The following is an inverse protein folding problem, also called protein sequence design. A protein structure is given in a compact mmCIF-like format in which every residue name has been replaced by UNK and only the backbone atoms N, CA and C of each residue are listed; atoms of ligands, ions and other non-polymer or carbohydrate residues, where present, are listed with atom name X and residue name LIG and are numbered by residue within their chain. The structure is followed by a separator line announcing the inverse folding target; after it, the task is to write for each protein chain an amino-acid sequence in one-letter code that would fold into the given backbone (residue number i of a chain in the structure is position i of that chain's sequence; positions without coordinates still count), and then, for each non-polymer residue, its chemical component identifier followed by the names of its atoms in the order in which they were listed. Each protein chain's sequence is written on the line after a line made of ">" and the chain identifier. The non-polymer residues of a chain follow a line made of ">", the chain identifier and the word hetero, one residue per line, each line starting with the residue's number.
data_IF_828349406766
#
_entry.id   IF_828349406766
#
_cell.length_a   1.000
_cell.length_b   1.000
_cell.length_c   1.000
_cell.angle_alpha   90.00
_cell.angle_beta   90.00
_cell.angle_gamma   90.00
#
_symmetry.space_group_name_H-M   'P 1'
#
loop_
_entity.id
_entity.type
_entity.pdbx_description
1 polymer ?
#
# COMPACT_ATOMS: atom_id res chain seq x y z
N UNK A 1 -11.65 -6.09 10.99
CA UNK A 1 -11.89 -5.02 10.11
C UNK A 1 -10.45 -4.91 9.37
N UNK A 2 -11.16 -4.72 7.90
CA UNK A 2 -9.74 -4.43 6.91
C UNK A 2 -10.02 -3.00 6.29
N UNK A 3 -8.54 -2.41 6.50
CA UNK A 3 -8.93 -1.25 5.21
C UNK A 3 -7.07 -1.10 4.52
N UNK A 4 -7.48 -1.00 3.42
CA UNK A 4 -6.71 -0.63 2.27
C UNK A 4 -5.97 1.08 2.04
N UNK A 5 -4.79 1.07 2.19
CA UNK A 5 -4.17 2.43 1.80
C UNK A 5 -3.26 2.82 0.63
N UNK A 6 -4.41 3.30 0.00
CA UNK A 6 -3.45 3.55 -1.75
C UNK A 6 -3.33 5.42 -1.85
N UNK A 7 -2.18 5.46 -2.99
CA UNK A 7 -2.29 6.81 -2.64
C UNK A 7 -2.89 7.64 -3.75
N UNK A 8 -3.06 6.71 -4.88
CA UNK A 8 -3.79 7.25 -6.21
C UNK A 8 -5.66 6.83 -6.45
N UNK A 9 -6.35 6.93 -7.12
CA UNK A 9 -7.62 6.69 -7.39
C UNK A 9 -7.60 5.32 -8.50
N UNK A 10 -6.20 5.22 -9.23
CA UNK A 10 -5.77 4.17 -10.20
C UNK A 10 -5.70 2.85 -9.20
N UNK A 11 -4.90 3.36 -8.22
CA UNK A 11 -4.62 2.11 -7.46
C UNK A 11 -5.55 1.75 -6.60
N UNK A 12 -6.48 2.48 -6.06
CA UNK A 12 -7.89 2.35 -5.35
C UNK A 12 -8.83 1.73 -6.24
N UNK A 13 -8.86 1.58 -7.19
CA UNK A 13 -10.04 1.40 -8.57
C UNK A 13 -10.18 -0.35 -8.39
N UNK A 14 -9.12 -0.83 -8.33
CA UNK A 14 -9.25 -2.20 -8.46
C UNK A 14 -9.36 -3.12 -7.25
N UNK A 15 -9.27 -2.28 -6.32
CA UNK A 15 -9.55 -2.47 -4.30
C UNK A 15 -11.23 -2.41 -4.56
N UNK A 16 -11.90 -1.74 -4.92
CA UNK A 16 -12.76 -1.08 -4.85
C UNK A 16 -13.74 -1.98 -5.68
N UNK A 17 -13.64 -2.02 -7.04
CA UNK A 17 -14.00 -3.33 -7.84
C UNK A 17 -14.88 -4.13 -7.19
N UNK A 18 -13.03 -5.49 -7.16
CA UNK A 18 -12.87 -6.34 -6.19
C UNK A 18 -14.44 -6.56 -4.99
N UNK A 19 -13.78 -5.35 -4.22
CA UNK A 19 -14.89 -5.25 -2.97
C UNK A 19 -16.10 -4.84 -3.02
N UNK A 20 -16.47 -4.23 -4.25
CA UNK A 20 -17.67 -3.43 -4.44
C UNK A 20 -17.48 -2.31 -3.27
N UNK A 21 -16.65 -1.35 -3.37
CA UNK A 21 -16.76 -0.61 -2.38
C UNK A 21 -17.27 1.01 -2.43
N UNK A 22 -18.24 1.21 -1.74
CA UNK A 22 -18.93 2.46 -1.98
C UNK A 22 -18.42 3.85 -1.57
N UNK A 23 -18.50 4.76 -2.65
CA UNK A 23 -18.12 6.22 -1.88
C UNK A 23 -18.57 6.25 -0.91
N UNK A 24 -17.58 6.95 0.60
CA UNK A 24 -18.87 7.56 1.32
C UNK A 24 -18.88 8.88 1.03
N UNK A 25 -19.97 9.76 1.83
CA UNK A 25 -20.27 10.32 1.65
C UNK A 25 -19.75 11.89 2.97
N UNK A 26 -19.64 11.25 4.00
CA UNK A 26 -19.48 11.38 5.32
C UNK A 26 -18.13 12.14 5.91
N UNK A 27 -17.23 12.07 4.74
CA UNK A 27 -15.91 12.45 5.16
C UNK A 27 -15.50 13.27 4.04
N UNK A 28 -14.91 14.06 3.99
CA UNK A 28 -14.44 15.58 2.87
C UNK A 28 -12.65 15.66 3.07
N UNK A 29 -11.95 15.17 3.94
CA UNK A 29 -10.57 15.48 4.00
C UNK A 29 -10.18 14.31 3.12
N UNK A 30 -10.79 13.44 2.99
CA UNK A 30 -9.97 12.46 2.26
C UNK A 30 -11.31 11.08 1.70
N UNK A 31 -10.65 10.66 0.54
CA UNK A 31 -11.73 10.34 -0.62
C UNK A 31 -11.67 8.63 -0.05
N UNK A 32 -12.65 8.18 0.84
CA UNK A 32 -12.85 6.77 1.38
C UNK A 32 -13.78 5.84 0.90
N UNK A 33 -13.77 4.51 0.10
CA UNK A 33 -14.66 4.08 0.24
C UNK A 33 -14.72 2.63 0.80
N UNK A 34 -16.48 2.57 1.04
CA UNK A 34 -16.20 1.34 1.87
C UNK A 34 -17.62 0.42 2.05
N UNK A 35 -17.56 -0.75 2.60
CA UNK A 35 -18.69 -1.34 2.04
C UNK A 35 -18.24 -2.65 3.28
N UNK A 36 -19.20 -2.77 4.18
CA UNK A 36 -19.31 -4.37 5.34
C UNK A 36 -18.04 -3.73 6.66
N UNK A 37 -16.56 -4.59 5.91
CA UNK A 37 -15.74 -4.96 7.13
C UNK A 37 -14.35 -4.23 6.35
N UNK A 38 -14.66 -3.64 4.85
CA UNK A 38 -13.82 -3.52 4.00
C UNK A 38 -13.53 -1.88 3.90
N UNK A 39 -12.58 -1.07 4.34
CA UNK A 39 -12.65 0.56 3.59
C UNK A 39 -11.42 0.28 2.69
N UNK A 40 -10.85 1.41 1.87
CA UNK A 40 -10.12 2.03 0.91
C UNK A 40 -10.25 3.22 1.18
N UNK A 41 -8.97 3.99 1.42
CA UNK A 41 -8.90 5.31 1.28
C UNK A 41 -7.64 5.57 0.31
N UNK A 42 -7.79 6.79 -0.18
CA UNK A 42 -6.97 7.17 -1.15
C UNK A 42 -6.39 8.56 -0.62
N UNK A 43 -4.86 8.01 0.27
CA UNK A 43 -4.16 9.21 0.94
C UNK A 43 -3.64 10.48 0.21
N UNK A 44 -3.51 10.65 -1.41
CA UNK A 44 -2.51 11.16 -2.12
C UNK A 44 -1.11 10.99 -2.03
N UNK A 45 -0.13 11.57 -2.54
CA UNK A 45 1.19 11.11 -2.67
C UNK A 45 2.27 11.10 -1.94
N UNK A 46 2.52 10.71 -1.65
CA UNK A 46 3.95 11.10 -0.23
C UNK A 46 3.75 11.17 1.25
N UNK A 47 4.58 10.97 1.95
CA UNK A 47 4.78 10.63 3.46
C UNK A 47 3.77 11.43 4.28
N UNK A 48 3.40 12.46 4.18
CA UNK A 48 2.79 13.36 5.15
C UNK A 48 1.24 13.43 4.39
N UNK A 49 0.82 12.96 3.42
CA UNK A 49 -0.53 12.53 2.83
C UNK A 49 -1.00 10.92 3.30
N UNK A 50 -0.10 10.20 2.94
CA UNK A 50 -0.03 8.61 3.85
C UNK A 50 -0.76 8.54 5.16
N UNK A 51 0.61 9.44 6.26
CA UNK A 51 0.46 9.55 7.27
C UNK A 51 -1.09 10.24 7.65
N UNK A 52 -1.59 11.28 7.44
CA UNK A 52 -2.48 11.57 7.43
C UNK A 52 -4.01 10.99 7.60
N UNK A 53 -3.78 10.52 6.61
CA UNK A 53 -5.03 9.37 5.77
C UNK A 53 -5.14 8.41 7.01
N UNK A 54 -3.89 7.50 6.78
CA UNK A 54 -4.21 6.62 7.63
C UNK A 54 -4.81 6.54 9.07
N UNK A 55 -3.58 8.09 9.61
CA UNK A 55 -4.71 8.24 11.13
C UNK A 55 -6.28 8.70 11.23
N UNK A 56 -6.11 9.50 9.90
CA UNK A 56 -7.50 10.12 9.85
C UNK A 56 -8.66 8.90 9.96
N UNK A 57 -8.39 7.57 9.05
CA UNK A 57 -9.24 6.48 9.33
C UNK A 57 -9.41 5.79 9.90
N UNK A 58 -8.05 5.52 10.82
CA UNK A 58 -8.32 4.61 12.25
C UNK A 58 -8.85 5.59 13.05
N UNK A 59 -8.56 7.02 13.18
CA UNK A 59 -9.85 7.88 14.20
C UNK A 59 -11.09 7.32 13.72
N UNK A 60 -11.56 7.42 12.71
CA UNK A 60 -13.03 7.13 11.83
C UNK A 60 -13.38 5.77 12.40
N UNK A 61 -12.64 5.01 13.19
CA UNK A 61 -12.65 2.92 12.99
C UNK A 61 -11.93 2.59 14.73
N UNK A 62 -12.54 3.87 15.58
CA UNK A 62 -11.42 3.77 16.82
C UNK A 62 -12.02 2.57 17.44
N UNK A 63 -13.46 1.95 17.35
CA UNK A 63 -14.14 1.15 17.76
C UNK A 63 -14.15 -0.31 17.66
N UNK A 64 -13.28 -0.33 15.90
CA UNK A 64 -12.82 -1.21 15.61
C UNK A 64 -11.60 -2.20 17.05
N UNK A 65 -12.13 -3.56 17.07
CA UNK A 65 -11.51 -4.38 18.41
C UNK A 65 -10.22 -4.81 17.39
N UNK A 66 -10.00 -4.79 16.49
CA UNK A 66 -8.94 -5.39 14.95
C UNK A 66 -8.91 -4.95 14.07
N UNK A 67 -7.59 -4.25 13.08
CA UNK A 67 -7.75 -3.78 12.15
C UNK A 67 -6.65 -4.34 11.33
N UNK A 68 -7.26 -4.72 10.12
CA UNK A 68 -5.56 -5.32 9.29
C UNK A 68 -5.55 -3.97 8.42
N UNK A 69 -4.29 -3.50 8.23
CA UNK A 69 -4.08 -2.80 6.71
C UNK A 69 -3.15 -3.19 6.11
N UNK A 70 -3.30 -2.81 4.85
CA UNK A 70 -2.59 -3.47 3.81
C UNK A 70 -2.10 -1.83 2.88
N UNK A 71 -1.17 -1.30 2.63
CA UNK A 71 -0.61 -0.57 1.93
C UNK A 71 -0.52 -1.53 0.61
N UNK A 72 -1.31 -0.91 -0.51
CA UNK A 72 -0.79 -1.23 -1.89
C UNK A 72 -0.78 -0.14 -2.53
N UNK A 73 0.33 -0.14 -3.59
CA UNK A 73 0.72 1.03 -4.63
C UNK A 73 1.65 0.35 -5.58
N UNK A 74 2.14 1.26 -6.42
CA UNK A 74 3.44 1.13 -7.01
C UNK A 74 4.90 1.54 -6.75
N UNK A 75 6.14 0.81 -7.56
CA UNK A 75 6.83 1.31 -6.71
C UNK A 75 8.27 1.19 -7.85
N UNK A 76 9.12 1.69 -7.85
CA UNK A 76 10.34 2.41 -9.31
C UNK A 76 11.36 0.95 -8.66
N UNK A 77 11.67 -0.07 -9.66
CA UNK A 77 12.86 -0.74 -9.45
C UNK A 77 14.01 -0.80 -10.64
N UNK A 78 15.33 -1.00 -10.03
CA UNK A 78 16.05 -1.29 -11.00
C UNK A 78 16.50 -2.81 -11.68
N UNK A 79 15.89 -3.80 -10.93
CA UNK A 79 16.28 -5.24 -11.08
C UNK A 79 14.88 -5.95 -11.18
N UNK A 80 13.74 -5.65 -10.95
CA UNK A 80 12.38 -6.34 -11.37
C UNK A 80 11.86 -6.16 -12.13
N UNK A 81 11.14 -6.95 -12.96
CA UNK A 81 9.91 -6.56 -14.19
C UNK A 81 9.10 -5.91 -13.63
N UNK A 82 8.63 -5.08 -14.68
CA UNK A 82 7.37 -4.40 -14.62
C UNK A 82 6.27 -4.98 -14.30
N UNK A 83 5.48 -5.11 -13.55
CA UNK A 83 4.35 -6.08 -13.06
C UNK A 83 4.15 -7.18 -11.52
N UNK A 84 6.04 -6.79 -11.70
CA UNK A 84 6.00 -7.93 -10.35
C UNK A 84 5.72 -7.16 -9.13
N UNK A 85 5.01 -8.33 -8.83
CA UNK A 85 4.32 -7.87 -7.33
C UNK A 85 4.96 -8.26 -5.83
N UNK A 86 5.61 -7.85 -4.96
CA UNK A 86 6.17 -8.09 -3.85
C UNK A 86 6.03 -7.45 -2.69
N UNK A 87 5.80 -8.35 -1.40
CA UNK A 87 5.54 -7.77 -0.79
C UNK A 87 7.07 -7.32 0.48
N UNK A 88 6.62 -6.46 1.07
CA UNK A 88 7.40 -5.50 1.89
C UNK A 88 8.50 -6.32 3.35
N UNK A 89 9.54 -6.71 3.10
CA UNK A 89 9.72 -7.13 4.45
C UNK A 89 10.86 -6.24 5.41
N UNK A 90 11.06 -5.92 4.74
CA UNK A 90 12.11 -4.34 4.92
C UNK A 90 11.82 -3.18 4.28
N UNK A 91 11.90 -1.68 5.43
CA UNK A 91 11.30 -0.72 4.60
C UNK A 91 12.40 0.41 5.54
N UNK A 92 13.26 1.52 4.78
CA UNK A 92 14.18 2.22 4.79
C UNK A 92 13.72 3.67 4.77
N UNK A 93 13.69 4.48 4.94
CA UNK A 93 13.85 6.12 4.94
C UNK A 93 14.52 7.13 4.51
N UNK A 94 14.83 7.94 4.18
CA UNK A 94 15.92 9.47 4.38
C UNK A 94 15.94 9.77 5.44
N UNK A 95 15.27 9.30 6.51
CA UNK A 95 15.64 9.96 8.07
C UNK A 95 16.49 8.92 8.95
N UNK A 96 17.20 7.95 8.13
CA UNK A 96 17.51 6.72 8.61
C UNK A 96 16.80 5.54 9.38
N UNK A 97 15.22 5.87 9.59
CA UNK A 97 14.39 4.79 9.96
C UNK A 97 14.53 3.59 9.25
N UNK A 98 14.03 2.08 10.20
CA UNK A 98 14.28 1.10 9.17
C UNK A 98 12.99 0.72 10.34
N UNK A 99 12.55 -0.39 9.38
CA UNK A 99 11.22 -1.41 10.14
C UNK A 99 11.19 -2.54 9.08
N UNK A 100 10.84 -3.24 9.95
CA UNK A 100 10.64 -5.12 9.45
C UNK A 100 9.30 -5.08 9.77
N UNK A 101 8.56 -5.17 8.99
CA UNK A 101 7.18 -6.15 8.63
C UNK A 101 7.04 -7.73 9.14
N UNK A 102 6.22 -7.90 10.09
CA UNK A 102 6.17 -9.65 10.23
C UNK A 102 5.92 -9.96 8.93
N UNK A 103 6.66 -11.25 9.03
CA UNK A 103 6.66 -12.30 7.86
C UNK A 103 5.11 -12.97 7.77
N UNK A 104 4.58 -13.10 6.74
CA UNK A 104 3.35 -14.30 6.72
C UNK A 104 4.11 -15.44 5.72
N UNK A 105 3.51 -16.58 6.79
CA UNK A 105 4.70 -18.03 6.41
C UNK A 105 3.25 -18.22 5.14
N UNK A 106 2.11 -18.04 4.88
CA UNK A 106 1.48 -18.46 3.65
C UNK A 106 1.67 -17.64 2.54
N UNK A 107 2.42 -16.80 2.58
CA UNK A 107 1.82 -15.27 1.43
C UNK A 107 3.46 -15.85 0.48
N UNK A 108 2.33 -16.18 -0.74
CA UNK A 108 3.31 -16.32 -1.95
C UNK A 108 4.28 -15.28 -2.91
N UNK A 109 4.33 -13.70 -2.36
CA UNK A 109 4.96 -12.78 -2.56
C UNK A 109 6.24 -12.86 -2.69
N UNK A 110 6.74 -12.80 -3.74
CA UNK A 110 9.01 -12.32 -3.04
C UNK A 110 8.46 -11.47 -2.36
N UNK A 111 9.78 -11.40 -1.36
CA UNK A 111 9.74 -10.08 -0.58
C UNK A 111 10.72 -9.32 -0.63
N UNK A 112 10.72 -8.17 -0.78
CA UNK A 112 11.60 -7.04 -1.10
C UNK A 112 11.89 -6.14 0.39
N UNK A 113 13.07 -5.32 -0.05
CA UNK A 113 13.38 -3.98 0.37
C UNK A 113 13.18 -2.51 0.34
N UNK A 114 11.43 -2.13 0.44
CA UNK A 114 11.19 -1.15 -0.35
C UNK A 114 12.07 0.51 0.52
N UNK A 115 12.57 0.93 0.07
CA UNK A 115 13.30 2.62 0.40
C UNK A 115 12.31 3.95 -0.16
N UNK A 116 11.85 4.54 1.16
CA UNK A 116 10.81 5.52 1.02
C UNK A 116 11.24 6.96 0.62
N UNK A 117 11.47 7.90 -0.74
CA UNK A 117 11.39 8.76 -0.59
C UNK A 117 10.86 9.95 -0.70
N UNK A 118 11.42 11.09 -0.11
CA UNK A 118 10.13 12.48 -0.45
C UNK A 118 9.97 12.99 -1.68
N UNK A 119 10.74 12.16 -2.70
CA UNK A 119 10.56 13.00 -3.94
C UNK A 119 10.57 12.18 -5.00
N UNK A 120 10.01 11.72 -6.23
CA UNK A 120 10.72 10.89 -6.79
C UNK A 120 11.86 10.65 -7.71
N UNK A 121 12.35 9.00 -7.56
CA UNK A 121 13.71 8.37 -8.05
C UNK A 121 13.62 8.29 -9.64
N UNK A 122 14.38 7.78 -10.19
CA UNK A 122 14.62 7.32 -11.22
C UNK A 122 16.12 6.47 -10.84
N UNK A 123 17.40 6.82 -10.05
CA UNK A 123 18.14 5.83 -9.40
C UNK A 123 18.00 5.06 -8.87
N UNK A 124 17.81 3.92 -9.11
CA UNK A 124 17.39 2.73 -7.96
C UNK A 124 18.38 2.22 -7.90
N UNK A 125 18.83 1.87 -6.71
CA UNK A 125 19.54 0.43 -6.34
C UNK A 125 19.06 -0.97 -6.84
N UNK A 126 19.16 -1.56 -7.62
CA UNK A 126 18.99 -3.02 -7.50
C UNK A 126 18.37 -4.04 -6.79
N UNK A 127 18.88 -3.83 -5.84
CA UNK A 127 18.37 -4.58 -4.16
C UNK A 127 17.01 -3.99 -3.72
N UNK A 128 16.55 -2.80 -4.07
CA UNK A 128 15.51 -2.04 -3.50
C UNK A 128 14.53 -1.33 -4.55
N UNK A 129 13.15 -1.20 -3.62
CA UNK A 129 12.16 -0.84 -4.46
C UNK A 129 12.24 0.25 -3.93
N UNK A 130 11.26 1.43 -4.73
CA UNK A 130 11.25 2.97 -4.38
C UNK A 130 10.09 3.04 -4.42
N UNK A 131 9.90 4.14 -3.30
CA UNK A 131 8.35 4.64 -3.19
C UNK A 131 8.00 5.67 -2.41
N UNK A 132 7.22 6.09 -2.32
CA UNK A 132 7.38 7.44 -1.62
C UNK A 132 6.05 7.53 0.05
N UNK A 133 5.88 6.29 -0.11
CA UNK A 133 4.30 6.20 1.23
C UNK A 133 4.58 4.92 2.07
N UNK A 134 5.32 3.69 2.16
CA UNK A 134 5.51 3.24 2.94
C UNK A 134 6.11 3.29 4.45
N UNK A 135 7.12 3.99 4.49
CA UNK A 135 7.31 4.00 5.87
C UNK A 135 6.45 5.16 6.63
N UNK A 136 5.92 5.96 6.41
CA UNK A 136 4.92 6.95 6.73
C UNK A 136 3.36 6.23 7.26
N UNK A 137 3.33 4.64 6.34
CA UNK A 137 2.26 4.46 6.57
C UNK A 137 2.56 3.24 7.79
N UNK A 138 3.18 2.46 7.12
CA UNK A 138 4.23 1.82 8.24
C UNK A 138 3.91 2.28 9.86
N UNK A 139 4.37 2.88 9.92
CA UNK A 139 4.82 3.74 11.18
C UNK A 139 3.52 4.63 11.94
N UNK A 140 2.79 4.82 10.73
CA UNK A 140 1.64 5.16 11.31
C UNK A 140 0.49 3.73 12.14
N UNK A 141 -0.01 3.21 10.92
CA UNK A 141 -0.70 2.22 11.09
C UNK A 141 -0.40 1.24 12.22
N UNK A 142 1.18 1.11 12.23
CA UNK A 142 1.24 0.40 13.82
C UNK A 142 1.17 0.76 14.85
N UNK A 143 0.46 2.39 14.79
CA UNK A 143 0.13 3.04 16.32
C UNK A 143 -0.94 2.79 16.49
N UNK A 144 -2.17 2.07 15.80
CA UNK A 144 -3.41 1.72 15.98
C UNK A 144 -3.57 -0.23 15.64
N UNK A 145 -2.44 -0.59 15.12
CA UNK A 145 -2.22 -2.13 15.61
C UNK A 145 -1.32 -2.72 15.35
N UNK A 146 -1.49 -3.93 15.99
CA UNK A 146 -0.35 -5.25 15.86
C UNK A 146 0.42 -5.34 14.34
N UNK A 147 1.93 -5.29 14.70
CA UNK A 147 2.57 -4.68 13.62
C UNK A 147 2.49 -6.31 12.75
N UNK A 148 1.85 -7.27 13.06
CA UNK A 148 1.05 -8.70 12.54
C UNK A 148 0.53 -8.26 11.29
N UNK A 149 -0.95 -7.32 11.82
CA UNK A 149 -2.16 -7.06 10.65
C UNK A 149 -1.48 -5.94 9.95
N UNK A 150 -0.14 -5.07 9.73
CA UNK A 150 0.49 -4.28 9.16
C UNK A 150 0.99 -4.41 8.33
N UNK A 151 1.01 -4.52 6.73
CA UNK A 151 1.71 -4.89 5.45
C UNK A 151 1.80 -3.97 4.34
N UNK A 152 2.71 -3.99 3.59
CA UNK A 152 2.85 -3.22 2.26
C UNK A 152 3.33 -4.04 1.37
N UNK A 153 2.40 -4.21 0.45
CA UNK A 153 2.35 -4.85 -1.06
C UNK A 153 3.12 -3.71 -2.37
N UNK A 154 3.85 -3.86 -2.81
CA UNK A 154 4.30 -2.73 -3.58
C UNK A 154 4.44 -3.43 -5.28
N UNK A 155 3.79 -3.04 -6.29
CA UNK A 155 3.87 -3.43 -7.58
C UNK A 155 4.85 -2.23 -8.41
N UNK A 156 5.69 -3.17 -9.42
CA UNK A 156 6.57 -2.61 -9.89
C UNK A 156 6.05 -1.56 -10.71
N UNK A 157 5.76 -0.51 -11.35
CA UNK A 157 5.52 0.24 -12.19
C UNK A 157 6.87 0.66 -13.26
N UNK A 158 7.59 1.47 -12.31
CA UNK A 158 8.92 1.80 -13.03
C UNK A 158 10.28 0.93 -13.12
N UNK A 159 11.13 0.85 -14.45
CA UNK A 159 12.24 1.24 -14.18
C UNK A 159 13.25 1.98 -14.98
N UNK A 160 14.52 1.70 -14.96
CA UNK A 160 15.32 3.08 -15.70
C UNK A 160 15.32 3.26 -16.88
N UNK A 161 14.68 1.79 -17.55
CA UNK A 161 14.24 2.08 -19.32
C UNK A 161 12.99 2.95 -19.27
N UNK A 162 11.83 2.30 -18.69
CA UNK A 162 10.50 2.56 -18.98
C UNK A 162 9.92 2.97 -17.70
N UNK A 163 9.13 3.98 -17.83
CA UNK A 163 8.15 4.74 -16.43
C UNK A 163 6.93 5.14 -16.88
N UNK A 164 6.37 4.07 -16.32
CA UNK A 164 4.64 3.73 -16.24
C UNK A 164 3.95 4.39 -15.66
N UNK A 165 4.51 5.28 -14.49
CA UNK A 165 3.91 5.83 -13.47
C UNK A 165 3.04 6.85 -13.67
N UNK A 166 2.87 7.16 -14.91
CA UNK A 166 2.34 8.74 -15.50
C UNK A 166 1.02 7.73 -16.23
N UNK A 167 0.82 6.45 -16.17
CA UNK A 167 0.04 6.46 -17.41
C UNK A 167 -1.24 5.78 -15.80
N UNK A 168 -2.30 6.40 -15.42
CA UNK A 168 -3.20 6.02 -14.78
C UNK A 168 -3.80 4.32 -15.21
N UNK A 169 -4.37 3.77 -16.39
CA UNK A 169 -4.93 3.08 -16.63
C UNK A 169 -4.57 1.88 -16.80
N UNK A 170 -2.75 1.55 -16.89
CA UNK A 170 -1.81 0.96 -17.24
C UNK A 170 -1.49 0.59 -15.45
N UNK A 171 -1.36 1.74 -14.35
CA UNK A 171 -1.44 1.48 -13.15
C UNK A 171 -2.37 0.50 -12.23
N UNK A 172 -4.02 0.95 -12.98
CA UNK A 172 -4.99 -0.21 -12.45
C UNK A 172 -4.81 -1.13 -12.69
N UNK A 173 -4.08 -1.37 -14.52
CA UNK A 173 -4.32 -2.97 -14.66
C UNK A 173 -2.96 -3.81 -13.86
N UNK A 174 -2.12 -3.09 -13.71
CA UNK A 174 -1.08 -4.06 -13.17
C UNK A 174 -1.61 -4.36 -11.79
N UNK A 175 -1.98 -3.70 -10.93
CA UNK A 175 -2.31 -3.53 -9.76
C UNK A 175 -4.10 -5.12 -10.10
N UNK A 176 -4.76 -4.81 -10.89
CA UNK A 176 -5.85 -5.40 -10.88
C UNK A 176 -5.38 -7.29 -11.45
N UNK A 177 -4.08 -7.03 -11.96
CA UNK A 177 -3.35 -8.35 -12.28
C UNK A 177 -3.20 -9.36 -10.91
N UNK A 178 -2.99 -8.59 -9.73
CA UNK A 178 -2.86 -9.47 -8.48
C UNK A 178 -4.20 -9.61 -7.80
N UNK A 179 -5.24 -9.16 -7.83
CA UNK A 179 -6.20 -8.82 -6.80
C UNK A 179 -6.81 -9.97 -6.47
N UNK A 180 -6.63 -11.45 -6.48
CA UNK A 180 -6.75 -12.49 -6.44
C UNK A 180 -5.71 -12.84 -4.75
N UNK A 181 -4.70 -12.44 -5.13
CA UNK A 181 -3.23 -12.70 -5.03
C UNK A 181 -3.62 -11.75 -3.56
N UNK A 182 -3.91 -10.42 -3.32
CA UNK A 182 -4.22 -9.51 -2.52
C UNK A 182 -5.56 -10.06 -1.48
N UNK A 183 -5.94 -10.22 -2.24
CA UNK A 183 -7.14 -10.61 -1.55
C UNK A 183 -7.10 -11.57 -0.07
N UNK A 184 -6.45 -12.85 -1.37
CA UNK A 184 -6.02 -13.91 0.17
C UNK A 184 -5.08 -13.04 0.62
N UNK A 185 -4.36 -12.71 0.77
CA UNK A 185 -2.81 -12.22 1.67
C UNK A 185 -4.37 -11.15 2.41
N UNK A 186 -5.53 -10.52 2.36
CA UNK A 186 -6.02 -10.28 3.18
C UNK A 186 -7.15 -10.98 3.88
N UNK A 187 -7.33 -11.81 3.35
CA UNK A 187 -8.06 -12.95 4.52
C UNK A 187 -6.81 -13.57 5.27
N UNK A 188 -5.78 -13.48 5.35
CA UNK A 188 -4.69 -14.09 5.76
C UNK A 188 -4.52 -13.32 7.21
N UNK A 189 -4.62 -12.12 6.72
CA UNK A 189 -4.23 -11.05 7.87
C UNK A 189 -5.64 -11.17 8.84
N UNK A 190 -6.99 -11.63 8.17
CA UNK A 190 -8.21 -11.10 8.89
C UNK A 190 -8.26 -12.79 9.77
N UNK A 191 -7.87 -13.77 9.86
CA UNK A 191 -7.97 -14.97 9.60
C UNK A 191 -7.27 -15.18 11.68
#
# INVERSE_FOLDING_TARGET
>A
MLIWVTALHCEAKPIIDHYRLIKSRSHHAFDIYKKDQVECIVSGIGRLACAAATAWIAALNHEARSIAWINVGTAGSASHDIGTALLINRISDEFSQHFYPAPLLNCRFETAHCRTRNEPSTDYHPQQLYDMEASAFYQTATRFSCAELVQCVKIVSDNPAHQTGRNKARISELIHQHMDQLARLALDLQA
#
